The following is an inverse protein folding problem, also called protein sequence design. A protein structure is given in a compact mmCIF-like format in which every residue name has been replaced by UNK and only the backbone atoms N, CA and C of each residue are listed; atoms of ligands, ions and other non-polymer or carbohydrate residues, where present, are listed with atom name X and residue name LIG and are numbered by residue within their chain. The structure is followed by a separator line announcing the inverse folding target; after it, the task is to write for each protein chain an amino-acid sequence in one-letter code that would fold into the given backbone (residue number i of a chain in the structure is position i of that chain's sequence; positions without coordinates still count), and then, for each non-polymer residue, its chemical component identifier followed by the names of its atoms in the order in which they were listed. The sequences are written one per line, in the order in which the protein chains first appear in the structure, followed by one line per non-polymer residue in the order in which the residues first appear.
data_IF_157046915470
#
_entry.id   IF_157046915470
#
_cell.length_a   1.000
_cell.length_b   1.000
_cell.length_c   1.000
_cell.angle_alpha   90.00
_cell.angle_beta   90.00
_cell.angle_gamma   90.00
#
_symmetry.space_group_name_H-M   'P 1'
#
loop_
_entity.id
_entity.type
_entity.pdbx_description
1 polymer ?
#
# COMPACT_ATOMS: atom_id res chain seq x y z
N UNK A 1 4.41 25.26 -1.48
CA UNK A 1 4.84 23.66 -1.47
C UNK A 1 4.21 23.05 -0.37
N UNK A 2 2.67 22.99 -0.77
CA UNK A 2 1.65 22.01 0.45
C UNK A 2 1.12 21.17 -0.16
N UNK A 3 1.02 20.87 -1.62
CA UNK A 3 -0.12 19.96 -2.14
C UNK A 3 0.22 18.65 -1.79
N UNK A 4 1.58 18.45 -1.84
CA UNK A 4 1.93 17.05 -2.42
C UNK A 4 1.63 15.97 -1.20
N UNK A 5 1.24 16.39 0.13
CA UNK A 5 1.35 15.33 1.23
C UNK A 5 0.03 15.36 1.68
N UNK A 6 -1.05 15.72 0.97
CA UNK A 6 -2.57 15.67 1.18
C UNK A 6 -2.53 13.89 0.68
N UNK A 7 -2.01 13.88 -0.56
CA UNK A 7 -1.97 12.02 -0.82
C UNK A 7 -1.28 10.87 -0.27
N UNK A 8 -0.34 11.43 1.07
CA UNK A 8 0.22 10.37 1.56
C UNK A 8 -0.80 10.33 3.05
N UNK A 9 -1.80 10.63 3.22
CA UNK A 9 -2.41 11.15 4.44
C UNK A 9 -4.09 10.51 4.45
N UNK A 10 -4.64 10.58 2.81
CA UNK A 10 -6.03 10.21 2.28
C UNK A 10 -6.06 8.85 2.30
N UNK A 11 -4.82 8.00 1.78
CA UNK A 11 -5.38 6.85 0.93
C UNK A 11 -4.76 5.47 2.40
N UNK A 12 -3.84 6.05 3.34
CA UNK A 12 -4.21 5.19 4.51
C UNK A 12 -4.92 5.02 5.54
N UNK A 13 -6.24 5.78 5.29
CA UNK A 13 -7.37 5.61 6.13
C UNK A 13 -8.29 4.45 5.67
N UNK A 14 -8.74 4.14 4.62
CA UNK A 14 -9.36 2.98 4.04
C UNK A 14 -9.01 1.39 4.13
N UNK A 15 -7.50 1.41 4.32
CA UNK A 15 -7.13 -0.02 4.32
C UNK A 15 -7.23 -0.71 5.61
N UNK A 16 -7.37 0.08 7.10
CA UNK A 16 -7.36 -0.48 8.11
C UNK A 16 -9.02 -1.18 8.66
N UNK A 17 -10.02 -0.74 7.95
CA UNK A 17 -11.10 -0.74 8.34
C UNK A 17 -12.33 -2.41 8.50
N UNK A 18 -11.02 -2.98 6.51
CA UNK A 18 -11.92 -4.02 5.75
C UNK A 18 -11.97 -5.26 6.18
N UNK A 19 -10.50 -5.59 7.45
CA UNK A 19 -9.90 -6.68 6.97
C UNK A 19 -9.39 -7.29 8.79
N UNK A 20 -10.47 -6.99 9.97
CA UNK A 20 -10.72 -7.62 10.59
C UNK A 20 -11.74 -8.66 11.20
N UNK A 21 -12.46 -9.17 10.16
CA UNK A 21 -13.72 -10.31 10.35
C UNK A 21 -13.15 -11.32 9.01
N UNK A 22 -12.39 -11.28 8.58
CA UNK A 22 -12.67 -12.47 7.59
C UNK A 22 -11.46 -13.45 7.48
N UNK A 23 -10.41 -13.83 9.00
CA UNK A 23 -10.00 -15.29 9.34
C UNK A 23 -10.69 -15.94 9.99
N UNK A 24 -12.14 -16.29 9.87
CA UNK A 24 -12.63 -17.97 11.21
C UNK A 24 -13.82 -18.56 10.06
N UNK A 25 -13.12 -19.40 9.06
CA UNK A 25 -14.23 -20.59 8.47
C UNK A 25 -13.10 -21.71 7.62
N UNK A 26 -11.90 -22.14 8.06
CA UNK A 26 -11.70 -23.01 7.06
C UNK A 26 -11.07 -24.16 8.37
N UNK A 27 -11.20 -25.15 8.73
CA UNK A 27 -10.91 -26.35 9.72
C UNK A 27 -11.55 -26.97 10.04
N UNK A 28 -12.94 -27.56 10.08
CA UNK A 28 -13.43 -28.94 10.70
C UNK A 28 -13.57 -29.94 9.68
N UNK A 29 -13.31 -30.86 10.34
CA UNK A 29 -13.96 -32.56 9.82
C UNK A 29 -12.17 -33.01 8.81
N UNK A 30 -11.66 -34.18 9.59
CA UNK A 30 -11.23 -35.28 9.38
C UNK A 30 -10.72 -35.65 10.57
N UNK A 31 -11.57 -36.64 11.33
CA UNK A 31 -11.31 -37.69 12.29
C UNK A 31 -10.46 -38.78 11.53
N UNK A 32 -9.69 -39.22 11.90
CA UNK A 32 -8.69 -40.49 11.43
C UNK A 32 -7.83 -40.47 12.67
N UNK A 33 -8.53 -41.33 13.48
CA UNK A 33 -7.93 -42.31 14.88
C UNK A 33 -6.54 -43.39 14.27
N UNK A 34 -5.40 -42.72 15.13
CA UNK A 34 -4.10 -43.26 15.08
C UNK A 34 -3.92 -43.71 16.55
N UNK A 35 -3.87 -44.45 17.41
CA UNK A 35 -3.45 -45.12 18.28
C UNK A 35 -1.67 -45.32 18.31
N UNK A 36 -0.70 -44.35 19.07
CA UNK A 36 0.66 -45.10 18.89
C UNK A 36 1.70 -43.84 19.76
N UNK A 37 2.21 -44.48 20.81
CA UNK A 37 3.41 -44.59 21.22
C UNK A 37 3.37 -43.16 22.45
N UNK A 38 3.08 -43.39 23.55
CA UNK A 38 4.00 -42.32 24.28
C UNK A 38 5.40 -42.89 24.13
N UNK A 39 6.72 -41.62 23.77
CA UNK A 39 7.63 -41.47 24.10
C UNK A 39 7.71 -39.99 24.76
N UNK A 40 7.86 -40.20 26.12
CA UNK A 40 7.84 -38.56 26.63
C UNK A 40 9.78 -38.94 26.53
N UNK A 41 10.23 -37.57 26.46
CA UNK A 41 12.07 -37.52 26.59
C UNK A 41 12.74 -36.40 25.46
N UNK A 42 12.82 -35.19 26.15
CA UNK A 42 13.65 -34.33 26.00
C UNK A 42 13.35 -33.83 24.38
N UNK A 43 13.09 -32.25 24.74
CA UNK A 43 13.20 -31.24 24.27
C UNK A 43 13.11 -30.15 24.80
N UNK A 44 13.36 -29.63 25.81
CA UNK A 44 13.45 -28.83 26.57
C UNK A 44 14.52 -27.34 25.90
N UNK A 45 15.50 -28.38 25.67
CA UNK A 45 16.92 -27.85 25.48
C UNK A 45 17.01 -27.51 23.80
N UNK A 46 16.23 -28.31 22.84
CA UNK A 46 16.40 -27.11 21.79
C UNK A 46 15.39 -26.30 21.52
N UNK A 47 14.15 -26.39 21.97
CA UNK A 47 13.37 -24.84 21.86
C UNK A 47 13.87 -23.80 22.15
N UNK A 48 14.77 -23.56 24.05
CA UNK A 48 15.65 -22.68 23.88
C UNK A 48 16.34 -22.11 23.22
N UNK A 49 17.21 -23.00 22.50
CA UNK A 49 18.40 -22.14 21.38
C UNK A 49 17.47 -22.00 19.97
N UNK A 50 16.65 -22.44 19.76
CA UNK A 50 15.35 -21.84 18.79
C UNK A 50 14.84 -20.34 18.59
N UNK A 51 14.34 -20.05 19.98
CA UNK A 51 14.14 -18.70 20.50
C UNK A 51 15.14 -17.65 20.40
N UNK A 52 16.47 -18.22 21.06
CA UNK A 52 17.31 -17.22 21.24
C UNK A 52 18.15 -17.19 20.14
N UNK A 53 18.16 -17.81 18.79
CA UNK A 53 18.27 -17.45 17.61
C UNK A 53 16.92 -16.30 16.61
N UNK A 54 16.12 -16.62 17.09
CA UNK A 54 14.81 -15.93 16.64
C UNK A 54 15.19 -14.34 17.20
N UNK A 55 15.46 -14.58 18.58
CA UNK A 55 15.62 -13.47 19.22
C UNK A 55 16.73 -11.96 18.96
N UNK A 56 17.82 -12.95 18.65
CA UNK A 56 19.33 -12.30 18.03
C UNK A 56 18.87 -11.72 16.86
N UNK A 57 18.07 -12.68 15.58
CA UNK A 57 17.81 -12.09 14.17
C UNK A 57 16.49 -11.19 14.17
N UNK A 58 16.15 -11.06 15.21
CA UNK A 58 15.07 -9.92 14.91
C UNK A 58 15.76 -8.75 15.84
N UNK A 59 16.83 -8.37 16.60
CA UNK A 59 17.66 -7.80 17.12
C UNK A 59 18.39 -7.02 16.27
N UNK A 60 19.43 -7.85 15.29
CA UNK A 60 19.90 -7.41 14.23
C UNK A 60 18.62 -6.75 13.35
N UNK A 61 17.50 -7.15 13.16
CA UNK A 61 16.87 -6.39 12.29
C UNK A 61 16.70 -4.97 12.65
N UNK A 62 16.38 -4.70 14.44
CA UNK A 62 16.00 -3.41 14.43
C UNK A 62 17.17 -2.76 14.67
N UNK A 63 18.86 -3.10 14.94
CA UNK A 63 19.73 -2.51 14.84
C UNK A 63 20.04 -0.80 13.90
N UNK A 64 19.29 -1.22 12.35
CA UNK A 64 18.96 0.28 11.37
C UNK A 64 18.05 1.14 12.10
N UNK A 65 17.06 0.73 12.35
CA UNK A 65 15.64 1.51 13.07
C UNK A 65 16.12 1.67 14.26
N UNK A 66 16.89 1.28 15.17
CA UNK A 66 17.11 1.88 16.35
C UNK A 66 18.23 3.40 15.80
N UNK A 67 19.11 3.16 14.99
CA UNK A 67 19.68 4.06 14.79
C UNK A 67 19.26 5.22 14.13
N UNK A 68 18.28 5.21 13.40
CA UNK A 68 17.63 6.00 12.91
C UNK A 68 16.60 6.63 13.67
N UNK A 69 15.95 5.83 14.66
CA UNK A 69 15.13 7.00 15.99
C UNK A 69 15.91 7.85 16.31
N UNK A 70 17.22 7.07 16.43
CA UNK A 70 17.95 8.33 17.30
C UNK A 70 17.91 9.63 16.74
N UNK A 71 18.50 9.43 15.27
CA UNK A 71 18.76 10.77 14.57
C UNK A 71 17.54 11.90 15.02
N UNK A 72 15.81 10.85 14.64
CA UNK A 72 14.98 11.39 14.77
C UNK A 72 14.49 12.44 15.48
N UNK A 73 15.02 11.55 17.25
CA UNK A 73 15.04 12.10 17.95
C UNK A 73 16.05 13.73 18.60
N UNK A 74 16.72 13.28 17.64
CA UNK A 74 17.75 14.60 18.00
C UNK A 74 17.23 15.73 17.11
N UNK A 75 16.95 15.50 16.32
CA UNK A 75 16.03 16.17 15.25
C UNK A 75 15.36 16.72 15.79
N UNK A 76 14.57 16.35 16.32
CA UNK A 76 13.44 16.98 17.03
C UNK A 76 13.43 17.84 18.06
N UNK A 77 14.48 17.41 18.92
CA UNK A 77 14.84 18.34 19.84
C UNK A 77 15.95 19.33 19.58
N UNK A 78 16.47 19.21 18.82
CA UNK A 78 16.84 20.61 17.55
C UNK A 78 16.07 21.32 17.13
N UNK A 79 14.62 21.15 16.72
CA UNK A 79 13.86 22.16 16.21
C UNK A 79 14.15 21.77 14.83
N UNK A 80 14.89 20.91 14.42
CA UNK A 80 15.02 20.90 12.77
C UNK A 80 13.82 19.73 12.73
N UNK A 81 13.34 20.21 11.79
CA UNK A 81 11.95 19.93 10.89
C UNK A 81 12.70 18.35 10.16
N UNK A 82 12.84 17.42 10.94
CA UNK A 82 13.12 16.11 10.27
C UNK A 82 12.02 15.50 9.03
N UNK A 83 12.42 16.11 7.80
CA UNK A 83 11.79 16.03 6.51
C UNK A 83 11.07 14.88 6.82
N UNK A 84 9.20 16.24 6.84
CA UNK A 84 8.13 15.69 7.14
C UNK A 84 7.56 14.23 7.80
N UNK A 85 8.19 13.98 8.93
CA UNK A 85 7.15 13.06 9.72
C UNK A 85 5.77 13.86 10.21
N UNK A 86 4.98 13.19 10.16
CA UNK A 86 3.68 13.35 10.80
C UNK A 86 3.98 13.76 12.37
N UNK A 87 3.01 14.66 12.69
CA UNK A 87 2.93 15.23 14.25
C UNK A 87 2.53 13.84 14.72
N UNK A 88 1.75 13.53 14.53
CA UNK A 88 1.32 11.96 15.42
C UNK A 88 2.50 11.09 15.50
N UNK A 89 3.34 10.70 14.24
CA UNK A 89 4.46 9.96 14.28
C UNK A 89 5.59 9.71 16.01
N UNK A 90 5.28 10.94 16.81
CA UNK A 90 6.08 11.00 18.37
C UNK A 90 4.68 10.80 19.12
N UNK A 91 3.63 10.53 18.77
CA UNK A 91 2.47 10.12 19.56
C UNK A 91 2.82 8.65 20.68
N UNK A 92 2.09 8.57 21.82
CA UNK A 92 2.23 6.77 22.07
C UNK A 92 1.90 5.91 21.19
N UNK A 93 2.56 4.70 21.29
CA UNK A 93 1.86 3.87 20.38
C UNK A 93 0.01 3.61 20.72
N UNK A 94 -0.22 2.51 20.06
CA UNK A 94 -1.88 2.81 20.22
C UNK A 94 -1.78 0.77 20.88
N UNK A 95 -2.54 0.66 21.59
CA UNK A 95 -2.54 -0.79 22.51
C UNK A 95 -2.74 -1.85 21.15
N UNK A 96 -3.65 -1.97 20.13
CA UNK A 96 -3.50 -2.33 18.69
C UNK A 96 -1.99 -2.83 18.68
N UNK A 97 -1.09 -1.73 18.26
CA UNK A 97 0.01 -1.80 17.94
C UNK A 97 1.44 -2.57 19.11
N UNK A 98 1.06 -2.29 20.31
CA UNK A 98 1.63 -2.83 21.23
C UNK A 98 1.03 -4.72 21.24
N UNK A 99 0.31 -4.98 20.90
CA UNK A 99 -0.42 -6.29 20.97
C UNK A 99 0.23 -7.26 19.59
N UNK A 100 0.07 -6.43 18.52
CA UNK A 100 0.83 -6.90 17.17
C UNK A 100 1.84 -7.28 17.30
N UNK A 101 3.05 -5.91 17.97
CA UNK A 101 4.32 -6.10 18.42
C UNK A 101 4.77 -7.26 19.24
N UNK A 102 4.02 -7.62 20.30
CA UNK A 102 4.42 -8.81 21.38
C UNK A 102 3.81 -9.93 20.60
N UNK A 103 2.96 -9.65 19.59
CA UNK A 103 2.43 -11.23 19.20
C UNK A 103 3.15 -11.68 17.87
N UNK A 104 4.10 -10.65 17.41
CA UNK A 104 5.41 -11.26 16.47
C UNK A 104 6.81 -11.03 17.30
N UNK A 105 6.56 -11.59 18.35
CA UNK A 105 7.81 -11.24 19.17
C UNK A 105 9.05 -10.51 19.08
N UNK A 106 8.71 -9.41 18.59
CA UNK A 106 9.56 -8.17 18.20
C UNK A 106 10.57 -8.13 20.07
N UNK A 107 11.68 -8.06 20.37
CA UNK A 107 12.26 -7.64 21.77
C UNK A 107 12.75 -6.18 21.59
N UNK A 108 11.43 -5.27 22.04
CA UNK A 108 11.17 -3.97 22.50
C UNK A 108 10.59 -3.62 23.53
N UNK A 109 10.84 -2.50 24.88
CA UNK A 109 10.28 -2.53 25.62
C UNK A 109 9.93 -1.01 24.99
N UNK A 110 8.17 -1.33 25.81
CA UNK A 110 7.06 -0.32 25.11
C UNK A 110 7.52 1.30 25.51
N UNK A 111 8.46 1.25 26.68
CA UNK A 111 8.85 2.60 27.39
C UNK A 111 9.50 3.47 25.96
N UNK A 112 9.08 4.73 25.73
CA UNK A 112 9.71 5.36 25.30
C UNK A 112 9.83 4.51 23.38
N UNK A 113 8.58 4.00 23.55
CA UNK A 113 8.02 3.86 21.76
C UNK A 113 7.35 4.68 21.62
N UNK A 114 7.19 5.13 20.37
CA UNK A 114 6.39 5.94 19.57
C UNK A 114 5.34 5.56 18.54
N UNK A 115 4.00 6.12 18.59
CA UNK A 115 3.28 5.57 17.67
C UNK A 115 4.31 5.39 15.86
N UNK A 116 4.85 5.64 15.56
CA UNK A 116 5.74 5.92 14.57
C UNK A 116 6.89 4.98 14.46
N UNK A 117 7.43 4.71 15.83
CA UNK A 117 8.56 3.74 16.01
C UNK A 117 7.98 2.58 16.06
N UNK A 118 6.40 2.48 16.62
CA UNK A 118 5.29 1.23 16.31
C UNK A 118 5.31 0.53 14.58
N UNK A 119 4.87 1.36 14.45
CA UNK A 119 4.62 1.19 12.90
C UNK A 119 5.89 1.04 11.80
N UNK A 120 6.78 1.31 12.27
CA UNK A 120 7.82 0.99 11.33
C UNK A 120 8.31 -0.71 11.69
N UNK A 121 8.34 -0.93 13.09
CA UNK A 121 9.02 -2.82 13.62
C UNK A 121 7.32 -3.37 13.17
N UNK A 122 6.44 -3.30 13.33
CA UNK A 122 5.42 -3.76 12.28
C UNK A 122 5.08 -3.68 10.97
N UNK A 123 5.59 -2.45 10.14
CA UNK A 123 5.84 -3.16 8.58
C UNK A 123 7.22 -3.52 8.07
N UNK A 124 7.70 -3.82 9.21
CA UNK A 124 9.36 -4.81 9.05
C UNK A 124 8.10 -6.66 8.82
N UNK A 125 7.34 -6.72 9.00
CA UNK A 125 6.81 -8.19 8.74
C UNK A 125 5.89 -7.95 7.28
N UNK A 126 5.41 -6.41 6.60
CA UNK A 126 4.82 -6.56 5.75
C UNK A 126 5.39 -6.39 4.45
N UNK A 127 4.99 -7.00 2.97
CA UNK A 127 5.99 -6.46 1.90
C UNK A 127 5.48 -5.27 1.54
N UNK A 128 7.01 -4.55 0.87
CA UNK A 128 6.74 -3.17 0.45
C UNK A 128 5.78 -2.45 -0.27
N UNK A 129 5.13 -1.68 -0.21
CA UNK A 129 3.81 -1.09 -0.70
C UNK A 129 4.37 -0.51 -2.34
N UNK A 130 3.89 -0.93 -3.40
CA UNK A 130 4.24 -0.73 -4.81
C UNK A 130 4.76 0.79 -4.71
N UNK A 131 4.07 1.62 -4.51
CA UNK A 131 4.43 3.16 -4.52
C UNK A 131 5.87 3.50 -4.71
N UNK A 132 6.58 2.75 -3.11
CA UNK A 132 7.76 2.88 -2.72
C UNK A 132 8.66 1.76 -3.31
N UNK A 133 8.04 0.89 -4.07
CA UNK A 133 9.05 0.21 -5.00
C UNK A 133 9.11 0.32 -6.56
N UNK A 134 8.16 1.65 -7.00
CA UNK A 134 8.50 2.17 -7.68
C UNK A 134 9.57 3.29 -7.50
N UNK A 135 9.90 3.99 -6.61
CA UNK A 135 10.56 5.38 -6.77
C UNK A 135 12.23 4.20 -6.68
N UNK A 136 12.20 3.17 -5.69
CA UNK A 136 13.30 2.25 -5.53
C UNK A 136 13.82 1.46 -6.80
N UNK A 137 13.15 1.18 -8.03
CA UNK A 137 13.38 0.82 -9.29
C UNK A 137 13.40 1.76 -10.01
N UNK A 138 12.83 3.30 -10.26
CA UNK A 138 13.04 4.15 -10.81
C UNK A 138 15.01 4.77 -10.82
N UNK A 139 15.21 4.73 -9.71
CA UNK A 139 17.03 4.79 -9.44
C UNK A 139 17.43 3.59 -8.50
N UNK A 140 16.79 2.24 -9.50
CA UNK A 140 17.33 1.25 -10.21
C UNK A 140 18.51 0.99 -8.72
N UNK A 141 17.53 0.77 -6.97
CA UNK A 141 18.10 0.25 -6.27
C UNK A 141 16.82 -0.79 -5.87
N UNK A 142 17.49 -1.46 -5.63
CA UNK A 142 17.14 -3.56 -5.30
C UNK A 142 15.92 -3.29 -4.29
N UNK A 143 15.01 -4.20 -5.41
CA UNK A 143 13.82 -4.49 -4.16
C UNK A 143 13.55 -5.52 -3.42
N UNK A 144 14.18 -6.52 -4.04
CA UNK A 144 14.80 -7.84 -3.61
C UNK A 144 14.19 -7.68 -2.03
N UNK A 145 13.36 -8.45 -1.04
CA UNK A 145 13.48 -9.01 0.14
C UNK A 145 12.79 -7.67 0.83
N UNK A 146 12.42 -6.28 0.00
CA UNK A 146 11.92 -4.88 0.52
C UNK A 146 11.06 -5.16 1.50
N UNK A 147 10.98 -4.63 2.51
CA UNK A 147 9.42 -4.60 3.81
C UNK A 147 8.86 -3.25 3.57
N UNK A 148 7.36 -3.12 4.17
CA UNK A 148 6.80 -2.09 3.85
C UNK A 148 8.13 -0.56 4.42
N UNK A 149 8.53 -0.94 5.62
CA UNK A 149 9.42 0.41 6.26
C UNK A 149 10.68 0.31 5.38
N UNK A 150 11.68 -0.58 5.12
CA UNK A 150 12.70 -0.63 4.42
C UNK A 150 12.46 0.40 3.35
N UNK A 151 11.41 0.00 2.57
CA UNK A 151 11.16 0.36 1.19
C UNK A 151 10.95 1.72 1.06
N UNK A 152 9.91 1.95 2.61
CA UNK A 152 9.61 3.53 2.65
C UNK A 152 10.81 4.39 3.00
N UNK A 153 12.04 3.83 3.76
CA UNK A 153 12.71 4.71 4.40
C UNK A 153 13.80 4.94 3.58
N UNK A 154 14.09 3.80 2.48
CA UNK A 154 14.58 3.75 1.59
C UNK A 154 14.16 4.97 0.39
N UNK A 155 12.81 5.22 -0.47
CA UNK A 155 12.62 5.67 -0.63
C UNK A 155 12.47 7.12 -0.58
N UNK A 156 11.99 7.65 0.87
CA UNK A 156 12.23 8.88 1.42
C UNK A 156 13.84 9.76 1.23
N UNK A 157 14.91 8.85 1.55
CA UNK A 157 16.10 8.83 1.54
C UNK A 157 16.72 9.58 0.15
N UNK A 158 15.68 8.90 -0.63
CA UNK A 158 16.62 9.32 -2.44
C UNK A 158 15.59 9.99 -2.44
N UNK A 159 14.52 10.69 -2.41
CA UNK A 159 13.81 11.64 -2.46
C UNK A 159 14.03 12.81 -1.75
N UNK A 160 15.04 12.65 -0.21
CA UNK A 160 15.57 13.74 -0.13
C UNK A 160 16.66 14.68 -0.81
N UNK A 161 17.51 13.70 -1.37
CA UNK A 161 17.88 15.12 -2.51
C UNK A 161 17.19 15.50 -3.69
N UNK A 162 17.30 16.99 -3.67
CA UNK A 162 16.48 17.52 -4.55
C UNK A 162 16.45 17.57 -5.86
N UNK A 163 17.83 17.29 -6.64
CA UNK A 163 18.19 16.88 -7.71
C UNK A 163 17.65 15.75 -8.18
N UNK A 164 17.27 14.38 -7.70
CA UNK A 164 16.64 12.99 -7.70
C UNK A 164 15.31 13.60 -7.02
N UNK A 165 14.69 13.91 -6.39
CA UNK A 165 13.06 14.20 -6.48
C UNK A 165 13.06 15.19 -7.76
N UNK A 166 13.62 16.03 -8.52
CA UNK A 166 13.26 16.84 -9.61
C UNK A 166 13.10 15.46 -10.93
N UNK A 167 14.22 14.57 -10.97
CA UNK A 167 14.19 13.93 -11.59
C UNK A 167 13.09 12.61 -11.66
N UNK A 168 12.47 12.34 -10.47
CA UNK A 168 11.52 11.57 -10.30
C UNK A 168 9.80 12.03 -10.48
N UNK A 169 9.68 13.56 -10.33
CA UNK A 169 8.85 14.63 -10.64
C UNK A 169 8.55 14.56 -12.10
N UNK A 170 9.58 14.92 -13.01
CA UNK A 170 9.68 14.94 -14.40
C UNK A 170 9.89 13.45 -15.13
N UNK A 171 9.75 12.86 -14.19
CA UNK A 171 9.44 11.19 -15.06
C UNK A 171 8.32 11.12 -15.92
N UNK A 172 8.07 10.58 -16.87
CA UNK A 172 7.06 10.33 -17.95
C UNK A 172 5.64 9.94 -17.35
N UNK A 173 4.41 10.50 -17.70
CA UNK A 173 3.24 10.12 -16.62
C UNK A 173 3.10 8.60 -16.79
N UNK A 174 2.41 8.30 -15.70
CA UNK A 174 2.52 6.86 -15.48
C UNK A 174 1.09 6.50 -16.49
N UNK A 175 0.85 4.76 -16.70
CA UNK A 175 -0.04 4.54 -17.97
C UNK A 175 -1.41 4.86 -17.11
N UNK A 176 -1.56 4.96 -15.54
CA UNK A 176 -2.89 4.66 -14.51
C UNK A 176 -2.84 6.57 -14.93
N UNK A 177 -1.73 7.46 -14.43
CA UNK A 177 -2.54 8.95 -14.78
C UNK A 177 -2.95 8.98 -16.11
N UNK A 178 -2.32 8.30 -17.14
CA UNK A 178 -2.67 8.24 -18.54
C UNK A 178 -4.09 8.20 -18.89
N UNK A 179 -4.34 7.16 -18.41
CA UNK A 179 -6.03 6.75 -18.53
C UNK A 179 -6.75 7.52 -17.54
N UNK A 180 -6.35 7.37 -16.42
CA UNK A 180 -7.25 9.06 -15.13
C UNK A 180 -7.69 10.08 -16.45
N UNK A 181 -6.46 10.63 -16.71
CA UNK A 181 -6.61 11.93 -17.38
C UNK A 181 -7.50 11.75 -18.59
N UNK A 182 -7.74 10.51 -19.38
CA UNK A 182 -8.59 10.21 -20.94
C UNK A 182 -9.92 10.14 -20.06
N UNK A 183 -10.41 9.66 -19.17
CA UNK A 183 -11.43 9.87 -18.71
C UNK A 183 -12.43 11.04 -18.20
N UNK A 184 -11.28 11.62 -17.97
CA UNK A 184 -12.22 13.36 -17.77
C UNK A 184 -11.65 13.95 -19.20
N UNK A 185 -11.63 13.47 -20.33
CA UNK A 185 -11.68 14.18 -21.45
C UNK A 185 -10.47 14.74 -21.87
N UNK A 186 -9.56 14.73 -20.88
CA UNK A 186 -8.32 15.41 -21.24
C UNK A 186 -7.46 14.24 -21.97
N UNK A 187 -7.06 15.33 -23.13
CA UNK A 187 -5.96 14.80 -24.19
C UNK A 187 -4.60 14.34 -23.73
N UNK A 188 -3.88 13.62 -23.56
CA UNK A 188 -2.30 13.45 -22.33
C UNK A 188 -1.63 13.74 -23.61
N UNK A 189 -1.05 15.30 -23.77
CA UNK A 189 0.42 15.77 -24.39
C UNK A 189 1.34 14.51 -24.52
N UNK A 190 1.83 14.41 -25.72
CA UNK A 190 3.12 13.50 -25.93
C UNK A 190 3.81 14.35 -25.55
N UNK A 191 4.95 13.40 -24.34
CA UNK A 191 5.97 13.70 -23.56
C UNK A 191 5.42 13.75 -21.87
N UNK A 192 4.04 14.09 -21.85
CA UNK A 192 3.37 14.30 -20.29
C UNK A 192 4.54 13.86 -19.63
N UNK A 193 4.47 15.10 -18.53
CA UNK A 193 5.30 14.28 -17.18
C UNK A 193 4.02 13.57 -16.18
N UNK A 194 4.45 13.14 -15.15
CA UNK A 194 4.20 12.86 -13.83
C UNK A 194 3.58 14.14 -13.07
N UNK A 195 4.38 15.06 -13.15
CA UNK A 195 4.01 16.50 -12.20
C UNK A 195 3.43 17.34 -13.17
N UNK A 196 3.25 17.31 -14.52
CA UNK A 196 2.35 18.26 -15.35
C UNK A 196 0.82 17.24 -15.50
N UNK A 197 1.09 15.93 -15.20
CA UNK A 197 -0.51 15.24 -15.57
C UNK A 197 -0.71 15.02 -14.09
N UNK A 198 -0.67 15.22 -13.12
CA UNK A 198 -0.92 14.98 -11.42
C UNK A 198 -1.84 16.84 -11.73
N UNK A 199 -0.78 17.79 -11.97
CA UNK A 199 -1.22 19.14 -12.12
C UNK A 199 -2.40 19.24 -12.74
N UNK A 200 -2.65 18.77 -14.13
CA UNK A 200 -3.63 18.50 -14.65
C UNK A 200 -4.79 18.06 -14.40
N UNK A 201 -4.97 16.71 -13.93
CA UNK A 201 -5.86 15.94 -12.68
C UNK A 201 -6.15 16.83 -12.09
N UNK A 202 -5.49 17.09 -10.49
CA UNK A 202 -5.55 18.00 -9.23
C UNK A 202 -6.21 19.59 -9.91
N UNK A 203 -6.13 20.13 -10.48
CA UNK A 203 -7.09 21.19 -11.07
C UNK A 203 -8.02 20.74 -11.36
N UNK A 204 -8.58 20.00 -12.25
CA UNK A 204 -10.10 19.28 -12.63
C UNK A 204 -10.38 18.85 -11.09
N UNK A 205 -10.19 18.33 -10.46
CA UNK A 205 -10.48 18.08 -9.25
C UNK A 205 -10.93 19.24 -8.16
N UNK A 206 -10.52 19.85 -8.64
CA UNK A 206 -10.56 21.45 -7.41
C UNK A 206 -11.49 21.96 -7.88
N UNK A 207 -12.12 22.00 -9.23
CA UNK A 207 -13.38 22.04 -10.38
C UNK A 207 -14.40 21.54 -10.34
N UNK A 208 -14.33 20.33 -10.08
CA UNK A 208 -15.11 19.39 -10.17
C UNK A 208 -15.97 19.35 -9.37
N UNK A 209 -17.51 18.76 -10.17
CA UNK A 209 -18.61 18.40 -9.36
C UNK A 209 -18.35 17.13 -8.52
N UNK A 210 -18.55 16.98 -7.34
CA UNK A 210 -18.26 15.78 -6.80
C UNK A 210 -19.94 14.79 -7.33
N UNK A 211 -20.64 15.09 -7.87
CA UNK A 211 -21.04 13.95 -8.39
C UNK A 211 -21.34 14.22 -9.96
N UNK A 212 -20.41 14.98 -10.39
CA UNK A 212 -19.92 15.26 -12.05
C UNK A 212 -19.84 13.52 -12.78
N UNK A 213 -20.08 13.35 -14.10
CA UNK A 213 -20.07 12.17 -14.62
C UNK A 213 -18.03 11.86 -14.71
N UNK A 214 -17.40 12.49 -14.83
CA UNK A 214 -16.12 12.48 -14.77
C UNK A 214 -15.66 11.93 -14.12
N UNK A 215 -16.09 12.62 -12.86
CA UNK A 215 -15.89 12.59 -11.44
C UNK A 215 -15.88 10.58 -10.48
N UNK A 216 -17.12 10.67 -11.33
CA UNK A 216 -17.88 9.12 -11.10
C UNK A 216 -16.86 8.09 -11.45
N UNK A 217 -16.52 8.39 -12.98
CA UNK A 217 -15.74 7.35 -13.92
C UNK A 217 -14.34 7.63 -13.39
N UNK A 218 -13.63 8.65 -12.52
CA UNK A 218 -12.56 8.23 -12.14
C UNK A 218 -12.66 7.45 -10.72
N UNK A 219 -13.41 7.93 -10.20
CA UNK A 219 -14.11 7.28 -8.90
C UNK A 219 -13.53 5.23 -8.87
N UNK A 220 -14.78 5.23 -9.62
CA UNK A 220 -14.92 3.94 -10.67
C UNK A 220 -13.26 3.18 -10.87
N UNK A 221 -12.87 3.84 -11.87
CA UNK A 221 -11.46 3.20 -12.51
C UNK A 221 -10.26 3.62 -10.72
N UNK A 222 -10.04 4.21 -9.76
CA UNK A 222 -9.42 4.24 -9.35
C UNK A 222 -9.86 3.29 -8.14
N UNK A 223 -10.69 2.85 -7.77
CA UNK A 223 -11.54 1.43 -7.05
C UNK A 223 -11.44 0.97 -7.96
N UNK A 224 -11.83 0.20 -9.06
CA UNK A 224 -11.18 -0.84 -9.79
C UNK A 224 -10.05 -1.39 -9.95
N UNK A 225 -8.84 -0.12 -10.14
CA UNK A 225 -7.85 -0.39 -10.51
C UNK A 225 -7.20 -0.63 -9.21
N UNK A 226 -7.17 -0.03 -8.19
CA UNK A 226 -6.65 -0.21 -6.84
C UNK A 226 -7.22 -1.77 -6.42
N UNK A 227 -8.04 -2.55 -6.51
CA UNK A 227 -8.52 -3.91 -6.02
C UNK A 227 -7.66 -4.71 -7.16
N UNK A 228 -7.33 -4.56 -8.77
CA UNK A 228 -6.73 -5.21 -9.48
C UNK A 228 -6.03 -4.91 -9.39
N UNK A 229 -5.13 -4.30 -8.44
CA UNK A 229 -3.49 -4.00 -8.67
C UNK A 229 -2.90 -5.05 -7.27
N UNK A 230 -4.13 -5.05 -6.48
CA UNK A 230 -3.53 -6.54 -5.13
C UNK A 230 -3.59 -7.77 -5.73
N UNK A 231 -2.30 -8.30 -5.57
CA UNK A 231 -2.48 -9.79 -6.06
C UNK A 231 -3.79 -10.97 -5.35
N UNK A 232 -3.66 -10.74 -3.79
CA UNK A 232 -5.10 -11.74 -3.20
C UNK A 232 -6.18 -11.29 -3.77
N UNK A 233 -6.68 -10.11 -4.16
CA UNK A 233 -7.89 -9.72 -4.74
C UNK A 233 -8.13 -9.99 -6.17
N UNK A 234 -7.51 -10.12 -6.97
CA UNK A 234 -7.33 -11.04 -8.02
C UNK A 234 -7.27 -12.26 -8.03
N UNK A 235 -6.53 -12.84 -7.34
CA UNK A 235 -6.80 -14.26 -7.23
C UNK A 235 -8.59 -14.88 -6.69
N UNK A 236 -8.58 -13.92 -5.95
CA UNK A 236 -9.87 -13.86 -5.28
C UNK A 236 -10.94 -13.74 -6.33
N UNK A 237 -10.82 -13.27 -6.99
CA UNK A 237 -12.00 -12.36 -8.29
C UNK A 237 -11.58 -13.44 -9.50
N UNK A 238 -10.93 -14.65 -9.26
CA UNK A 238 -10.42 -15.32 -10.63
C UNK A 238 -9.55 -14.84 -11.77
N UNK A 239 -8.96 -13.32 -11.51
CA UNK A 239 -8.53 -12.78 -12.68
C UNK A 239 -6.95 -12.40 -13.07
N UNK A 240 -6.43 -12.55 -14.18
CA UNK A 240 -5.41 -11.84 -14.04
C UNK A 240 -4.64 -11.02 -14.04
N UNK A 241 -4.02 -10.26 -14.33
CA UNK A 241 -3.43 -8.75 -14.17
C UNK A 241 -4.31 -7.97 -15.39
N UNK A 242 -4.89 -6.91 -15.62
CA UNK A 242 -5.00 -6.39 -16.29
C UNK A 242 -4.34 -5.41 -16.55
N UNK A 243 -4.45 -4.83 -17.78
CA UNK A 243 -3.90 -3.44 -18.26
C UNK A 243 -4.62 -1.86 -17.55
N UNK A 244 -4.42 -0.99 -17.05
CA UNK A 244 -5.07 0.10 -17.28
C UNK A 244 -6.06 0.89 -17.87
N UNK A 245 -5.95 0.69 -19.04
CA UNK A 245 -6.22 0.86 -20.39
C UNK A 245 -7.45 -0.18 -20.65
N UNK A 246 -7.44 -1.39 -20.21
CA UNK A 246 -8.31 -2.41 -20.53
C UNK A 246 -9.63 -1.80 -19.55
N UNK A 247 -8.81 -1.68 -17.89
CA UNK A 247 -10.03 -1.20 -17.32
C UNK A 247 -10.86 0.14 -17.36
N UNK A 248 -9.93 0.98 -17.60
CA UNK A 248 -10.85 2.34 -18.34
C UNK A 248 -11.30 1.97 -19.53
N UNK A 249 -11.28 1.00 -20.45
CA UNK A 249 -12.41 1.16 -21.50
C UNK A 249 -13.52 0.44 -21.62
N UNK A 250 -13.69 -0.59 -20.02
CA UNK A 250 -14.11 -0.77 -19.61
C UNK A 250 -15.36 -0.42 -19.46
N UNK A 251 -14.97 0.73 -18.33
CA UNK A 251 -15.31 1.90 -17.71
C UNK A 251 -16.60 2.90 -18.34
N UNK A 252 -15.25 3.30 -19.51
CA UNK A 252 -16.21 4.26 -20.27
C UNK A 252 -17.32 3.07 -20.89
N UNK A 253 -17.49 1.95 -21.46
CA UNK A 253 -18.24 1.11 -21.80
C UNK A 253 -19.83 1.04 -21.15
N UNK A 254 -19.19 0.73 -19.92
CA UNK A 254 -20.52 0.55 -18.69
C UNK A 254 -21.28 1.86 -18.14
N UNK A 255 -20.68 2.98 -18.60
CA UNK A 255 -20.99 4.42 -18.56
C UNK A 255 -21.70 4.54 -19.87
N UNK A 256 -21.60 4.14 -20.85
CA UNK A 256 -21.94 4.99 -22.06
C UNK A 256 -23.46 4.61 -22.02
N UNK A 257 -24.09 5.50 -22.48
CA UNK A 257 -25.73 6.50 -22.20
C UNK A 257 -26.13 6.68 -20.63
N UNK A 258 -25.25 6.65 -19.88
CA UNK A 258 -25.61 6.58 -18.64
C UNK A 258 -25.89 7.69 -18.12
N UNK A 259 -26.75 8.70 -17.78
CA UNK A 259 -26.38 9.96 -16.63
C UNK A 259 -25.52 10.24 -15.30
N UNK A 260 -25.28 11.04 -15.31
CA UNK A 260 -24.27 11.30 -13.96
C UNK A 260 -25.17 10.34 -12.76
N UNK A 261 -26.49 11.46 -12.57
CA UNK A 261 -27.61 10.79 -11.71
C UNK A 261 -27.74 9.18 -11.40
N UNK A 262 -27.85 8.30 -12.72
CA UNK A 262 -28.15 7.11 -13.22
C UNK A 262 -27.04 6.10 -12.37
N UNK A 263 -25.23 6.70 -12.76
CA UNK A 263 -24.15 6.34 -12.02
C UNK A 263 -24.13 6.83 -10.43
N UNK A 264 -24.49 7.76 -10.34
CA UNK A 264 -24.79 7.96 -8.59
C UNK A 264 -25.51 6.72 -7.44
N UNK A 265 -26.79 6.71 -8.28
CA UNK A 265 -27.18 5.73 -7.96
C UNK A 265 -27.00 4.25 -7.78
N UNK A 266 -26.08 3.89 -9.25
CA UNK A 266 -26.02 2.41 -9.47
C UNK A 266 -24.13 3.01 -9.72
N UNK A 267 -23.19 2.95 -8.77
CA UNK A 267 -21.94 3.19 -9.17
C UNK A 267 -21.49 1.88 -9.62
N UNK A 268 -20.17 1.99 -10.99
CA UNK A 268 -19.42 0.66 -11.38
C UNK A 268 -18.73 0.25 -10.32
N UNK A 269 -19.13 -0.89 -9.59
CA UNK A 269 -18.12 -1.51 -8.73
C UNK A 269 -17.32 -2.54 -9.73
N UNK A 270 -16.08 -2.90 -9.08
CA UNK A 270 -14.82 -4.16 -9.17
C UNK A 270 -15.57 -4.86 -9.78
N UNK A 271 -16.41 -5.78 -9.18
CA UNK A 271 -17.10 -6.81 -10.21
C UNK A 271 -17.95 -6.58 -11.60
N UNK A 272 -18.33 -5.96 -11.49
CA UNK A 272 -18.67 -5.26 -12.72
C UNK A 272 -17.86 -5.47 -13.95
N UNK A 273 -16.89 -4.37 -13.05
CA UNK A 273 -15.42 -4.14 -14.37
C UNK A 273 -14.77 -5.60 -14.65
N UNK A 274 -14.82 -6.26 -13.36
CA UNK A 274 -13.89 -7.73 -13.63
C UNK A 274 -14.90 -8.58 -14.61
N UNK A 275 -16.63 -8.97 -14.87
CA UNK A 275 -17.02 -9.37 -15.53
C UNK A 275 -17.05 -8.89 -16.92
N UNK A 276 -17.22 -7.70 -16.99
CA UNK A 276 -16.83 -7.25 -18.57
C UNK A 276 -15.60 -7.58 -18.99
N UNK A 277 -14.38 -7.38 -17.93
CA UNK A 277 -12.91 -7.50 -18.65
C UNK A 277 -13.24 -9.23 -19.11
N UNK A 278 -13.40 -9.90 -18.43
CA UNK A 278 -13.47 -11.56 -19.09
C UNK A 278 -14.13 -11.46 -19.99
N UNK A 279 -15.15 -11.35 -19.93
CA UNK A 279 -16.07 -10.86 -21.33
C UNK A 279 -15.37 -10.88 -22.35
N UNK A 280 -14.79 -9.27 -22.35
CA UNK A 280 -14.47 -8.54 -23.84
C UNK A 280 -12.80 -9.07 -23.78
N UNK A 281 -12.13 -9.58 -22.95
CA UNK A 281 -10.65 -10.22 -22.95
C UNK A 281 -10.67 -11.61 -22.28
N UNK A 282 -10.74 -12.63 -22.96
CA UNK A 282 -11.00 -13.92 -22.10
C UNK A 282 -9.82 -14.44 -21.87
N UNK A 283 -8.86 -14.35 -22.04
CA UNK A 283 -7.52 -14.37 -21.79
C UNK A 283 -7.09 -13.66 -20.14
N UNK A 284 -7.64 -13.21 -20.08
CA UNK A 284 -7.75 -12.71 -18.42
C UNK A 284 -8.43 -13.45 -17.32
N UNK A 285 -9.20 -14.53 -17.85
CA UNK A 285 -9.36 -15.37 -16.84
C UNK A 285 -8.56 -16.38 -16.15
N UNK A 286 -8.47 -16.75 -15.14
CA UNK A 286 -7.50 -17.84 -14.16
C UNK A 286 -8.29 -19.28 -14.53
#
# INVERSE_FOLDING_TARGET
MEGFWILLMVIAAVGLVGWSTRKRSAGEATRGGGQGGRRAGTTAAGDGARETRRQAALSEKLAPLRHRWRQLREEREAGVRSGELASWYFDAPTDKQLAVIREAGWPLDPRGLTKGMASEVIGMDYPAEEENLEVLRFFRQSTAGATQTTARIAAVELLADANRREQWEARPASKVLRESLRLIGHKAAKGLTEREGRKQLDAFLLDADDEGLERLLLEAFEGAWGDLEDRDVREDLGIRKPTPRQVADVILASARGRSAEELAANPIMTEDVVEALIEQHPSLAR
#
